data_IF_785773969091
#
_entry.id   IF_785773969091
#
_cell.length_a   1.000
_cell.length_b   1.000
_cell.length_c   1.000
_cell.angle_alpha   90.00
_cell.angle_beta   90.00
_cell.angle_gamma   90.00
#
_symmetry.space_group_name_H-M   'P 1'
#
loop_
_entity.id
_entity.type
_entity.pdbx_description
1 polymer ?
#
# COMPACT_ATOMS: atom_id res chain seq x y z
N UNK A 1 17.88 17.29 -23.23
CA UNK A 1 16.72 17.60 -22.59
C UNK A 1 15.07 17.90 -23.00
N UNK A 2 15.34 18.22 -24.57
CA UNK A 2 13.95 17.94 -25.22
C UNK A 2 13.12 16.79 -25.21
N UNK A 3 13.80 15.73 -24.77
CA UNK A 3 13.14 14.29 -24.59
C UNK A 3 12.59 14.22 -23.33
N UNK A 4 12.88 14.62 -22.11
CA UNK A 4 12.51 14.87 -20.92
C UNK A 4 11.40 15.92 -20.84
N UNK A 5 11.64 17.19 -21.44
CA UNK A 5 10.34 18.10 -21.71
C UNK A 5 9.02 17.52 -22.36
N UNK A 6 9.28 16.70 -23.35
CA UNK A 6 8.43 16.00 -23.99
C UNK A 6 7.48 15.09 -23.32
N UNK A 7 8.50 14.35 -22.23
CA UNK A 7 7.52 13.40 -21.19
C UNK A 7 7.26 14.01 -20.08
N UNK A 8 7.47 14.97 -19.86
CA UNK A 8 6.57 15.64 -18.54
C UNK A 8 5.32 16.50 -18.28
N UNK A 9 4.85 16.62 -19.48
CA UNK A 9 3.33 17.46 -19.21
C UNK A 9 2.52 15.97 -19.85
N UNK A 10 2.96 14.66 -20.95
CA UNK A 10 1.81 13.44 -20.54
C UNK A 10 1.94 13.12 -18.81
N UNK A 11 3.39 13.17 -18.46
CA UNK A 11 3.11 11.90 -16.93
C UNK A 11 2.50 12.71 -16.48
N UNK A 12 2.59 14.26 -15.97
CA UNK A 12 1.77 15.39 -15.21
C UNK A 12 -0.21 15.32 -15.81
N UNK A 13 -0.54 14.81 -16.98
CA UNK A 13 -1.96 14.80 -16.95
C UNK A 13 -1.89 13.23 -16.11
N UNK A 14 -1.63 12.16 -16.67
CA UNK A 14 -1.70 11.01 -16.01
C UNK A 14 -1.74 10.90 -14.94
N UNK A 15 -0.71 11.79 -14.12
CA UNK A 15 -0.50 12.07 -12.37
C UNK A 15 -1.72 12.27 -12.27
N UNK A 16 -1.83 14.24 -12.68
CA UNK A 16 -3.52 14.36 -11.38
C UNK A 16 -4.62 12.89 -12.27
N UNK A 17 -4.41 12.83 -13.27
CA UNK A 17 -5.57 11.62 -13.26
C UNK A 17 -5.90 10.69 -12.51
N UNK A 18 -4.65 9.95 -12.48
CA UNK A 18 -4.45 9.37 -11.24
C UNK A 18 -5.16 9.57 -9.64
N UNK A 19 -4.42 10.66 -9.71
CA UNK A 19 -4.81 11.35 -7.92
C UNK A 19 -5.91 11.80 -7.75
N UNK A 20 -6.73 12.41 -9.22
CA UNK A 20 -8.08 12.61 -8.86
C UNK A 20 -9.39 11.35 -8.76
N UNK A 21 -8.62 9.93 -9.14
CA UNK A 21 -9.52 8.80 -8.98
C UNK A 21 -9.32 8.35 -7.51
N UNK A 22 -8.45 8.54 -7.20
CA UNK A 22 -7.53 7.87 -5.85
C UNK A 22 -8.36 8.87 -5.23
N UNK A 23 -8.38 10.02 -5.54
CA UNK A 23 -9.44 11.36 -4.55
C UNK A 23 -11.12 10.84 -4.55
N UNK A 24 -11.89 9.87 -5.53
CA UNK A 24 -12.70 9.96 -5.46
C UNK A 24 -13.24 8.99 -4.40
N UNK A 25 -13.39 9.16 -3.52
CA UNK A 25 -13.68 8.53 -1.87
C UNK A 25 -15.29 8.79 -1.91
N UNK A 26 -16.40 9.27 -2.77
CA UNK A 26 -17.35 9.16 -3.05
C UNK A 26 -17.40 7.71 -3.56
N UNK A 27 -16.97 7.50 -4.00
CA UNK A 27 -17.56 6.15 -4.56
C UNK A 27 -17.31 4.54 -3.12
N UNK A 28 -16.42 5.10 -2.39
CA UNK A 28 -16.16 4.21 -1.31
C UNK A 28 -17.91 4.44 -0.24
N UNK A 29 -18.31 5.37 -0.33
CA UNK A 29 -19.39 5.87 0.52
C UNK A 29 -20.53 4.73 -0.55
N UNK A 30 -20.54 4.70 -1.84
CA UNK A 30 -21.29 4.33 -2.88
C UNK A 30 -21.46 2.26 -2.66
N UNK A 31 -20.16 2.11 -2.25
CA UNK A 31 -19.77 0.77 -2.19
C UNK A 31 -20.47 0.63 -0.21
N UNK A 32 -19.81 1.20 0.54
CA UNK A 32 -20.71 0.80 1.89
C UNK A 32 -22.01 0.76 1.55
N UNK A 33 -22.96 1.77 1.26
CA UNK A 33 -24.22 2.07 0.92
C UNK A 33 -24.97 0.27 0.34
N UNK A 34 -24.20 -0.07 -0.79
CA UNK A 34 -24.46 -0.96 -1.67
C UNK A 34 -24.31 -2.50 -0.74
N UNK A 35 -23.77 -2.50 0.44
CA UNK A 35 -22.73 -3.70 1.12
C UNK A 35 -23.03 -3.74 2.25
N UNK A 36 -23.86 -4.12 3.02
CA UNK A 36 -23.31 -4.25 4.78
C UNK A 36 -22.36 -4.91 5.26
N UNK A 37 -21.81 -6.42 4.85
CA UNK A 37 -20.99 -6.88 5.15
C UNK A 37 -19.72 -6.25 4.68
N UNK A 38 -19.33 -5.55 3.56
CA UNK A 38 -18.37 -4.64 3.24
C UNK A 38 -18.20 -3.48 4.32
N UNK A 39 -19.33 -2.50 4.54
CA UNK A 39 -19.52 -1.49 5.69
C UNK A 39 -18.55 -1.77 6.96
N UNK A 40 -19.39 -3.14 7.48
CA UNK A 40 -18.64 -3.61 8.58
C UNK A 40 -17.37 -3.74 8.60
N UNK A 41 -16.87 -4.84 7.67
CA UNK A 41 -15.19 -4.61 7.51
C UNK A 41 -14.50 -3.66 7.54
N UNK A 42 -15.07 -2.57 6.83
CA UNK A 42 -14.09 -1.30 6.92
C UNK A 42 -14.36 -0.70 8.30
N UNK A 43 -15.25 -0.52 8.60
CA UNK A 43 -15.40 -0.17 10.23
C UNK A 43 -14.34 -0.81 11.08
N UNK A 44 -14.29 -2.12 11.29
CA UNK A 44 -12.96 -3.40 11.62
C UNK A 44 -12.01 -2.51 11.93
N UNK A 45 -11.74 -2.47 10.51
CA UNK A 45 -10.46 -1.99 10.16
C UNK A 45 -10.26 -1.11 10.51
N UNK A 46 -10.96 0.32 10.34
CA UNK A 46 -10.82 1.71 10.84
C UNK A 46 -10.49 1.63 12.55
N UNK A 47 -11.58 0.67 12.76
CA UNK A 47 -11.50 0.86 14.45
C UNK A 47 -10.54 0.14 14.66
N UNK A 48 -9.61 -1.42 14.23
CA UNK A 48 -8.69 -1.80 14.68
C UNK A 48 -7.31 -0.74 14.29
N UNK A 49 -7.14 -0.18 13.31
CA UNK A 49 -5.76 0.43 13.25
C UNK A 49 -5.96 1.70 13.39
N UNK A 50 -7.15 2.69 13.79
CA UNK A 50 -7.30 4.03 14.52
C UNK A 50 -6.80 3.71 16.45
N UNK A 51 -7.67 2.78 16.54
CA UNK A 51 -7.94 2.36 18.04
C UNK A 51 -6.48 1.98 18.63
N UNK A 52 -6.20 0.63 18.37
CA UNK A 52 -4.94 -0.36 18.11
C UNK A 52 -3.91 0.69 18.08
N UNK A 53 -3.35 1.34 17.19
CA UNK A 53 -2.72 1.54 16.72
C UNK A 53 -2.40 3.34 17.24
N UNK A 54 -2.99 3.92 16.53
CA UNK A 54 -3.33 5.22 16.90
C UNK A 54 -3.28 5.71 18.26
N UNK A 55 -4.48 4.90 19.13
CA UNK A 55 -4.84 5.15 20.69
C UNK A 55 -3.45 3.95 20.89
N UNK A 56 -3.03 3.26 20.82
CA UNK A 56 -1.38 2.53 21.69
C UNK A 56 -0.27 3.80 21.74
N UNK A 57 -0.21 4.77 20.40
CA UNK A 57 1.19 5.26 20.07
C UNK A 57 0.73 6.98 20.86
N UNK A 58 -0.90 7.19 21.19
CA UNK A 58 -1.18 8.45 21.90
C UNK A 58 -0.90 8.19 23.58
N UNK A 59 -1.62 6.72 23.98
CA UNK A 59 -0.97 6.34 25.16
C UNK A 59 0.64 6.32 25.54
N UNK A 60 1.17 5.72 24.82
CA UNK A 60 2.83 5.74 24.90
C UNK A 60 3.19 7.69 24.87
N UNK A 61 2.71 8.51 24.19
CA UNK A 61 3.13 9.42 24.10
C UNK A 61 2.65 10.53 25.17
N UNK A 62 1.41 10.12 25.37
CA UNK A 62 0.87 11.27 26.06
C UNK A 62 0.26 10.77 27.86
N UNK A 63 0.75 9.57 28.12
CA UNK A 63 0.13 9.13 29.83
C UNK A 63 1.77 8.04 29.76
N UNK A 64 2.40 7.41 28.95
CA UNK A 64 3.87 5.92 29.28
C UNK A 64 4.81 7.11 29.76
N UNK A 65 4.91 8.24 28.66
CA UNK A 65 6.50 9.14 28.43
C UNK A 65 6.44 9.84 29.34
N UNK A 66 5.01 10.84 29.69
CA UNK A 66 5.30 11.77 31.12
C UNK A 66 5.09 11.21 32.37
N UNK A 67 4.61 9.97 32.59
CA UNK A 67 4.61 9.47 33.83
C UNK A 67 6.22 9.00 34.12
N UNK A 68 7.02 8.15 33.23
CA UNK A 68 8.15 7.89 33.17
C UNK A 68 9.10 9.20 33.47
N UNK A 69 8.58 10.21 32.73
CA UNK A 69 9.75 11.62 32.89
C UNK A 69 9.18 12.27 34.27
N UNK A 70 7.80 11.67 34.86
CA UNK A 70 7.65 12.15 36.47
C UNK A 70 7.91 11.25 37.50
N UNK A 71 8.71 9.67 37.41
CA UNK A 71 9.06 9.24 38.13
C UNK A 71 10.85 9.17 38.07
N UNK A 72 11.57 9.77 36.72
CA UNK A 72 12.58 9.44 36.39
C UNK A 72 13.14 11.00 35.86
N UNK A 73 12.57 12.22 36.75
CA UNK A 73 12.88 13.86 36.02
C UNK A 73 14.29 13.65 34.99
N UNK A 74 13.63 14.21 34.31
CA UNK A 74 15.50 14.74 33.17
C UNK A 74 15.93 16.04 33.36
N UNK A 75 15.91 17.12 35.10
CA UNK A 75 16.73 18.22 35.67
C UNK A 75 15.80 17.32 37.02
N UNK A 76 17.54 18.20 37.75
CA UNK A 76 17.00 19.13 38.91
C UNK A 76 16.58 19.59 38.81
N UNK A 77 15.21 19.83 40.00
CA UNK A 77 14.42 20.50 39.79
C UNK A 77 14.67 21.30 40.46
N UNK A 78 14.87 23.14 40.33
CA UNK A 78 15.12 24.07 41.24
C UNK A 78 15.53 24.38 42.68
N UNK A 79 14.03 23.34 42.58
CA UNK A 79 14.07 23.38 44.48
C UNK A 79 14.93 22.45 45.25
N UNK A 80 15.37 21.62 44.48
CA UNK A 80 16.70 20.66 44.88
C UNK A 80 18.12 20.81 45.36
N UNK A 81 18.24 22.44 45.51
CA UNK A 81 19.98 22.70 44.92
C UNK A 81 20.77 22.53 45.33
N UNK A 82 20.87 21.56 46.76
CA UNK A 82 22.07 21.77 47.67
C UNK A 82 22.79 20.21 47.91
N UNK A 83 21.79 19.03 47.87
CA UNK A 83 22.64 17.60 47.99
C UNK A 83 23.05 16.92 47.07
N UNK A 84 22.37 16.36 45.85
CA UNK A 84 22.08 15.21 44.99
C UNK A 84 22.73 15.76 43.74
N UNK A 85 22.62 17.02 43.22
CA UNK A 85 23.14 17.00 41.26
C UNK A 85 24.82 17.07 41.32
N UNK A 86 25.62 16.38 42.29
CA UNK A 86 27.53 16.14 42.63
C UNK A 86 27.52 14.40 41.89
N UNK A 87 26.46 13.77 41.07
CA UNK A 87 26.71 12.45 40.96
C UNK A 87 26.38 12.41 39.26
N UNK A 88 26.99 12.71 38.76
CA UNK A 88 26.79 12.76 37.53
C UNK A 88 26.30 10.73 37.32
N UNK A 89 26.66 10.04 37.76
CA UNK A 89 26.49 8.69 37.93
C UNK A 89 25.18 8.16 38.43
N UNK A 90 24.36 9.26 38.87
CA UNK A 90 23.00 8.78 39.48
C UNK A 90 22.14 8.88 38.30
N UNK A 91 22.38 10.55 37.68
CA UNK A 91 21.89 10.69 36.41
C UNK A 91 21.75 10.13 34.59
N UNK A 92 23.09 9.34 34.64
CA UNK A 92 23.38 8.19 33.69
C UNK A 92 22.46 7.09 34.03
N UNK A 93 22.48 6.47 35.55
CA UNK A 93 21.45 5.65 35.69
C UNK A 93 20.08 6.04 35.27
N UNK A 94 19.77 7.10 35.89
CA UNK A 94 18.05 7.43 35.65
C UNK A 94 17.88 7.44 33.66
N UNK A 95 18.67 8.41 33.31
CA UNK A 95 18.83 8.03 32.01
C UNK A 95 18.90 6.87 31.21
N UNK A 96 19.58 5.85 31.66
CA UNK A 96 19.80 4.49 31.20
C UNK A 96 18.57 3.85 31.45
N UNK A 97 17.70 4.08 32.53
CA UNK A 97 16.88 3.32 33.30
C UNK A 97 15.46 3.73 32.92
N UNK A 98 15.23 4.98 32.16
CA UNK A 98 13.83 5.83 31.26
C UNK A 98 14.31 5.26 30.05
N UNK A 99 15.59 5.20 29.10
CA UNK A 99 15.34 4.11 27.95
C UNK A 99 15.03 2.93 28.02
N UNK A 100 15.54 2.47 28.97
CA UNK A 100 15.15 0.85 28.91
C UNK A 100 13.27 0.39 28.82
N UNK A 101 12.97 1.58 29.86
CA UNK A 101 11.58 0.75 30.43
C UNK A 101 10.80 1.52 29.44
N UNK A 102 11.09 2.65 28.44
CA UNK A 102 10.86 3.05 26.98
C UNK A 102 10.49 1.75 25.95
N UNK A 103 11.83 1.57 25.69
CA UNK A 103 12.15 0.41 25.01
C UNK A 103 11.22 -0.97 24.81
N UNK A 104 11.23 -1.12 26.24
CA UNK A 104 10.30 -2.66 26.92
C UNK A 104 8.93 -2.30 26.68
N UNK A 105 8.62 -0.84 26.55
CA UNK A 105 7.09 -0.71 25.85
C UNK A 105 7.01 -1.56 24.72
N UNK A 106 7.80 -0.31 23.83
CA UNK A 106 8.15 -0.35 21.95
C UNK A 106 8.34 -1.98 21.75
N UNK A 107 8.73 -2.86 22.58
CA UNK A 107 9.16 -4.33 22.24
C UNK A 107 8.39 -5.26 22.26
N UNK A 108 7.94 -4.86 23.63
CA UNK A 108 6.47 -5.88 24.52
C UNK A 108 5.25 -5.54 24.26
N UNK A 109 4.94 -4.32 23.64
CA UNK A 109 3.51 -3.60 24.03
C UNK A 109 3.21 -3.19 22.66
N UNK A 110 4.00 -2.09 22.12
CA UNK A 110 3.55 -1.55 21.09
C UNK A 110 3.64 -2.46 19.68
N UNK A 111 4.97 -3.48 19.41
CA UNK A 111 5.25 -3.70 18.13
C UNK A 111 4.32 -5.12 18.18
N UNK A 112 4.09 -5.57 18.73
CA UNK A 112 3.11 -7.18 19.06
C UNK A 112 2.16 -6.55 18.69
N UNK A 113 1.47 -5.80 19.51
CA UNK A 113 -0.05 -5.24 18.69
C UNK A 113 0.19 -4.56 17.45
N UNK A 114 1.29 -4.24 16.69
CA UNK A 114 0.93 -3.44 15.43
C UNK A 114 1.09 -4.54 14.56
N UNK A 115 2.49 -5.83 14.86
CA UNK A 115 2.34 -6.92 13.70
C UNK A 115 0.96 -7.82 13.69
N UNK A 116 0.39 -7.69 14.98
CA UNK A 116 -1.63 -8.39 15.26
C UNK A 116 -2.33 -7.68 14.45
N UNK A 117 -2.21 -6.49 14.25
CA UNK A 117 -3.31 -5.31 13.47
C UNK A 117 -2.66 -5.94 12.46
N UNK A 118 -1.49 -5.63 11.78
CA UNK A 118 -1.20 -5.87 10.36
C UNK A 118 -1.34 -7.49 9.96
N UNK A 119 -1.42 -7.87 10.36
CA UNK A 119 -1.68 -9.83 9.98
C UNK A 119 -3.29 -9.36 9.53
N UNK A 120 -4.25 -8.93 10.53
CA UNK A 120 -5.85 -9.44 10.88
C UNK A 120 -6.44 -8.13 9.74
N UNK A 121 -5.45 -6.86 9.85
CA UNK A 121 -6.13 -5.79 8.46
C UNK A 121 -5.42 -6.35 7.15
N UNK A 122 -4.65 -7.24 6.75
CA UNK A 122 -4.02 -7.57 5.92
C UNK A 122 -4.99 -8.68 5.15
N UNK A 123 -5.96 -9.68 6.05
CA UNK A 123 -6.58 -10.54 5.92
C UNK A 123 -8.29 -9.80 5.16
N UNK A 124 -8.70 -8.59 6.43
CA UNK A 124 -9.69 -8.13 6.10
C UNK A 124 -9.87 -7.38 4.48
N UNK A 125 -8.48 -6.44 3.89
CA UNK A 125 -8.21 -5.95 3.08
C UNK A 125 -8.89 -7.20 1.60
N UNK A 126 -8.05 -8.17 1.73
CA UNK A 126 -8.84 -9.55 0.89
C UNK A 126 -10.15 -9.51 0.58
N UNK A 127 -10.76 -9.47 1.42
CA UNK A 127 -12.54 -9.94 1.88
C UNK A 127 -13.07 -8.18 1.54
N UNK A 128 -12.75 -7.21 1.37
CA UNK A 128 -12.85 -5.27 1.19
C UNK A 128 -12.75 -5.67 -0.04
N UNK A 129 -11.71 -5.88 -0.65
CA UNK A 129 -11.50 -6.11 -2.03
C UNK A 129 -12.72 -7.11 -2.96
N UNK A 130 -12.65 -8.25 -2.79
CA UNK A 130 -13.55 -9.55 -3.34
C UNK A 130 -14.90 -8.75 -2.87
N UNK A 131 -15.40 -8.22 -2.04
CA UNK A 131 -17.27 -7.59 -2.22
C UNK A 131 -17.11 -6.38 -2.78
N UNK A 132 -15.88 -5.25 -2.81
CA UNK A 132 -15.82 -4.20 -4.13
C UNK A 132 -16.28 -4.60 -5.03
N UNK A 133 -15.26 -5.72 -5.42
CA UNK A 133 -15.44 -5.98 -7.32
C UNK A 133 -16.00 -7.14 -6.86
N UNK A 134 -17.16 -7.23 -6.48
CA UNK A 134 -18.47 -8.11 -6.62
C UNK A 134 -19.52 -7.15 -6.78
N UNK A 135 -19.54 -6.12 -5.88
CA UNK A 135 -20.63 -5.00 -6.65
C UNK A 135 -20.47 -4.05 -7.79
N UNK A 136 -19.23 -4.47 -8.07
CA UNK A 136 -18.97 -3.72 -9.58
C UNK A 136 -19.19 -4.32 -10.60
N UNK A 137 -18.85 -5.66 -10.07
CA UNK A 137 -19.42 -6.76 -11.69
C UNK A 137 -20.82 -6.85 -11.38
N UNK A 138 -21.81 -7.07 -10.32
CA UNK A 138 -23.11 -6.90 -10.67
C UNK A 138 -23.76 -5.87 -10.99
N UNK A 139 -22.97 -4.83 -10.98
CA UNK A 139 -23.57 -3.38 -11.71
C UNK A 139 -23.22 -3.22 -12.86
N UNK A 140 -22.13 -3.49 -13.70
CA UNK A 140 -22.32 -4.08 -14.91
C UNK A 140 -22.89 -5.12 -15.14
N UNK A 141 -23.05 -5.85 -15.37
CA UNK A 141 -24.19 -6.99 -15.22
C UNK A 141 -25.79 -6.42 -15.70
N UNK A 142 -25.92 -5.26 -14.42
CA UNK A 142 -27.04 -4.74 -14.69
C UNK A 142 -27.55 -3.59 -15.47
N UNK A 143 -26.17 -3.19 -15.64
CA UNK A 143 -26.06 -1.99 -16.87
C UNK A 143 -26.79 -2.51 -18.31
N UNK A 144 -25.53 -4.04 -18.45
CA UNK A 144 -25.76 -4.49 -19.81
C UNK A 144 -27.21 -5.36 -19.77
N UNK A 145 -27.86 -5.89 -18.90
CA UNK A 145 -29.15 -6.57 -19.19
C UNK A 145 -30.41 -5.33 -19.34
N UNK A 146 -29.92 -4.26 -19.10
CA UNK A 146 -30.59 -3.01 -19.43
C UNK A 146 -30.59 -2.15 -20.47
N UNK A 147 -28.94 -2.58 -21.65
CA UNK A 147 -29.27 -2.43 -23.04
C UNK A 147 -29.44 -3.55 -23.81
N UNK A 148 -29.60 -4.80 -23.51
CA UNK A 148 -29.51 -6.02 -23.99
C UNK A 148 -30.69 -6.32 -24.29
N UNK A 149 -31.46 -5.42 -24.89
CA UNK A 149 -32.76 -5.75 -26.23
C UNK A 149 -32.32 -6.29 -27.31
N UNK A 150 -31.04 -6.18 -28.08
CA UNK A 150 -30.92 -6.24 -29.04
C UNK A 150 -29.70 -6.62 -28.72
N UNK A 151 -29.25 -8.13 -29.71
CA UNK A 151 -27.64 -8.27 -29.95
C UNK A 151 -26.84 -8.64 -29.42
N UNK A 152 -27.20 -10.30 -29.38
CA UNK A 152 -26.15 -11.36 -29.83
C UNK A 152 -24.63 -11.53 -29.07
N UNK A 153 -24.72 -12.74 -28.48
CA UNK A 153 -23.89 -13.11 -27.46
C UNK A 153 -22.53 -13.39 -28.65
N UNK A 154 -20.79 -12.57 -27.82
CA UNK A 154 -20.08 -13.22 -28.35
C UNK A 154 -19.16 -13.44 -27.19
N UNK A 155 -18.85 -14.57 -26.71
CA UNK A 155 -17.92 -14.57 -25.39
C UNK A 155 -16.57 -14.98 -26.29
N UNK A 156 -15.55 -14.37 -25.84
CA UNK A 156 -14.29 -14.11 -25.73
C UNK A 156 -13.72 -14.70 -24.45
N UNK A 157 -13.60 -15.69 -24.25
CA UNK A 157 -12.57 -17.12 -23.54
C UNK A 157 -11.32 -16.58 -23.80
N UNK A 158 -10.67 -16.40 -22.69
CA UNK A 158 -9.60 -16.55 -22.90
C UNK A 158 -8.81 -18.13 -22.35
N UNK A 159 -8.23 -18.22 -23.18
CA UNK A 159 -7.58 -19.85 -23.26
C UNK A 159 -6.78 -19.90 -22.09
N UNK A 160 -7.28 -21.18 -21.08
CA UNK A 160 -6.73 -21.58 -19.49
C UNK A 160 -6.59 -22.93 -19.40
N UNK A 161 -5.95 -24.08 -19.03
CA UNK A 161 -6.03 -25.30 -19.28
C UNK A 161 -6.98 -25.56 -17.91
N UNK A 162 -8.17 -26.16 -18.67
CA UNK A 162 -9.24 -26.27 -17.56
C UNK A 162 -8.82 -27.58 -16.84
N UNK A 163 -8.75 -27.37 -15.65
CA UNK A 163 -8.16 -28.45 -14.46
C UNK A 163 -7.06 -28.49 -13.45
N UNK A 164 -7.12 -29.30 -13.04
CA UNK A 164 -5.60 -28.95 -11.90
C UNK A 164 -4.09 -28.17 -12.03
N UNK A 165 -4.16 -28.59 -13.43
CA UNK A 165 -2.99 -27.68 -14.21
C UNK A 165 -3.39 -25.82 -14.71
N UNK A 166 -4.51 -25.87 -14.81
CA UNK A 166 -4.80 -24.24 -14.32
C UNK A 166 -5.15 -23.56 -13.00
N UNK A 167 -5.06 -24.45 -12.26
CA UNK A 167 -4.91 -23.99 -10.61
C UNK A 167 -3.33 -24.27 -10.07
N UNK A 168 -2.33 -25.42 -10.50
CA UNK A 168 -1.41 -25.01 -10.57
C UNK A 168 0.00 -23.63 -11.02
N UNK A 169 -1.08 -23.57 -11.90
CA UNK A 169 -0.05 -22.46 -13.02
C UNK A 169 -0.75 -20.96 -11.94
N UNK A 170 -2.04 -20.73 -11.24
CA UNK A 170 -2.59 -19.57 -10.91
C UNK A 170 -1.93 -19.72 -9.34
N UNK A 171 -1.43 -20.79 -8.60
CA UNK A 171 -1.19 -20.75 -7.05
C UNK A 171 0.67 -20.10 -7.85
N UNK A 172 1.18 -20.78 -9.18
CA UNK A 172 2.68 -20.43 -9.19
C UNK A 172 2.99 -18.51 -9.32
N UNK A 173 1.90 -18.27 -10.15
CA UNK A 173 2.05 -16.93 -10.62
C UNK A 173 1.62 -16.45 -9.51
N UNK A 174 0.78 -16.72 -8.37
CA UNK A 174 0.69 -15.69 -7.27
C UNK A 174 1.80 -15.90 -6.45
N UNK A 175 2.69 -16.97 -6.42
CA UNK A 175 3.59 -16.98 -5.12
C UNK A 175 4.67 -16.07 -6.23
N UNK A 176 4.93 -16.31 -7.43
CA UNK A 176 6.25 -15.20 -8.19
C UNK A 176 5.43 -13.49 -8.21
N UNK A 177 4.33 -13.42 -8.04
CA UNK A 177 4.00 -11.70 -7.86
C UNK A 177 4.37 -11.72 -6.33
N UNK A 178 3.94 -12.61 -4.97
CA UNK A 178 4.24 -11.81 -3.66
C UNK A 178 5.52 -11.80 -3.98
N UNK A 179 6.55 -13.03 -4.42
CA UNK A 179 7.84 -13.12 -4.19
C UNK A 179 8.54 -11.32 -4.73
N UNK A 180 8.17 -11.37 -5.94
CA UNK A 180 8.61 -10.06 -6.76
C UNK A 180 8.32 -8.69 -5.84
N UNK A 181 6.86 -8.85 -5.49
CA UNK A 181 6.45 -7.42 -4.74
C UNK A 181 7.23 -7.33 -3.79
N UNK A 182 7.57 -8.47 -2.44
CA UNK A 182 8.66 -8.22 -1.78
C UNK A 182 10.05 -8.07 -1.70
N UNK A 183 10.65 -8.30 -3.01
CA UNK A 183 11.99 -7.57 -3.41
C UNK A 183 11.32 -6.32 -4.04
N UNK A 184 10.49 -5.82 -5.00
CA UNK A 184 10.29 -4.45 -5.31
C UNK A 184 10.03 -3.48 -3.36
N UNK A 185 9.80 -4.13 -2.68
CA UNK A 185 9.46 -3.37 -1.56
C UNK A 185 10.59 -3.11 -0.79
N UNK A 186 11.83 -4.30 -1.12
CA UNK A 186 13.25 -4.06 -0.25
C UNK A 186 14.00 -3.02 -1.03
N UNK A 187 14.07 -2.96 -2.46
CA UNK A 187 14.66 -1.69 -2.98
C UNK A 187 14.11 -0.34 -3.03
N UNK A 188 12.77 -0.07 -3.02
CA UNK A 188 12.38 0.92 -2.31
C UNK A 188 12.95 1.44 -0.63
N UNK A 189 12.84 0.48 -0.07
CA UNK A 189 13.33 0.59 1.52
C UNK A 189 15.13 0.89 1.21
N UNK A 190 15.68 0.40 0.45
CA UNK A 190 16.85 1.15 0.35
C UNK A 190 17.23 1.74 -0.43
N UNK A 191 16.65 2.18 -1.20
CA UNK A 191 16.41 3.88 -2.18
C UNK A 191 16.42 4.68 -1.30
N UNK A 192 15.32 4.34 -0.11
CA UNK A 192 14.74 5.80 0.72
C UNK A 192 15.76 6.46 1.91
N UNK A 193 17.12 6.01 1.82
CA UNK A 193 18.34 5.85 2.57
C UNK A 193 19.37 6.25 2.01
N UNK A 194 19.19 6.86 0.63
CA UNK A 194 19.77 7.82 -0.24
C UNK A 194 19.49 8.88 0.18
N UNK A 195 20.86 9.82 0.62
CA UNK A 195 20.57 11.60 1.00
C UNK A 195 20.36 12.34 -0.10
N UNK A 196 19.07 13.45 -0.09
CA UNK A 196 18.62 14.51 -0.74
C UNK A 196 17.70 13.48 -2.31
N UNK A 197 18.64 13.19 -3.11
CA UNK A 197 17.61 12.13 -3.98
C UNK A 197 16.97 11.42 -3.99
N UNK A 198 16.80 10.60 -2.84
CA UNK A 198 16.20 9.70 -2.53
C UNK A 198 14.79 9.75 -1.39
N UNK A 199 14.33 10.98 -1.11
CA UNK A 199 13.51 11.45 -0.79
C UNK A 199 12.13 11.50 -1.65
N UNK A 200 12.33 11.71 -2.66
CA UNK A 200 11.22 12.41 -3.76
C UNK A 200 11.48 11.40 -4.54
N UNK A 201 12.24 10.29 -5.08
CA UNK A 201 12.20 8.95 -5.59
C UNK A 201 11.72 8.01 -4.78
N UNK A 202 11.85 7.50 -3.11
CA UNK A 202 10.59 7.34 -2.35
C UNK A 202 9.78 7.44 -2.29
N UNK A 203 9.44 8.66 -2.24
CA UNK A 203 7.94 8.75 -2.30
C UNK A 203 7.09 8.47 -3.36
N UNK A 204 7.94 8.97 -4.88
CA UNK A 204 7.18 8.12 -6.19
C UNK A 204 7.17 6.67 -6.24
N UNK A 205 8.22 6.01 -5.38
CA UNK A 205 8.43 4.50 -5.64
C UNK A 205 7.34 3.62 -4.95
N UNK A 206 7.55 4.49 -3.50
CA UNK A 206 6.30 4.14 -2.67
C UNK A 206 4.60 4.26 -3.15
N UNK A 207 4.59 5.34 -3.99
CA UNK A 207 3.34 6.00 -4.09
C UNK A 207 3.27 4.76 -5.39
N UNK A 208 3.59 4.43 -6.38
CA UNK A 208 3.81 3.24 -7.02
C UNK A 208 3.42 1.81 -6.40
N UNK A 209 4.14 1.50 -5.30
CA UNK A 209 4.39 0.20 -4.77
C UNK A 209 2.51 0.02 -4.17
N UNK A 210 2.29 1.28 -3.43
CA UNK A 210 1.19 1.23 -2.92
C UNK A 210 -0.34 1.36 -4.00
N UNK A 211 0.09 1.91 -5.42
CA UNK A 211 -0.92 1.75 -6.00
C UNK A 211 -1.01 0.09 -6.53
N UNK A 212 0.28 -0.10 -6.95
CA UNK A 212 -0.19 -1.73 -7.67
C UNK A 212 -0.52 -2.44 -6.26
N UNK A 213 0.03 -2.40 -4.99
CA UNK A 213 -1.04 -3.28 -4.21
C UNK A 213 -2.43 -2.91 -4.25
N UNK A 214 -3.13 -2.24 -4.18
CA UNK A 214 -4.46 -1.57 -4.19
C UNK A 214 -4.99 -2.34 -5.70
N UNK A 215 -4.22 -2.30 -7.12
CA UNK A 215 -4.83 -2.74 -8.00
C UNK A 215 -4.25 -4.31 -8.38
N UNK A 216 -3.19 -5.08 -7.76
CA UNK A 216 -3.35 -6.22 -7.54
C UNK A 216 -4.43 -7.28 -7.03
N UNK A 217 -4.99 -7.18 -5.84
CA UNK A 217 -6.65 -7.29 -5.53
C UNK A 217 -7.40 -7.49 -6.95
N UNK A 218 -8.14 -6.48 -7.67
CA UNK A 218 -8.75 -6.07 -8.95
C UNK A 218 -8.21 -7.04 -9.97
N UNK A 219 -6.96 -6.81 -10.33
CA UNK A 219 -6.54 -7.84 -11.65
C UNK A 219 -6.26 -9.43 -10.95
N UNK A 220 -5.79 -10.11 -9.73
CA UNK A 220 -6.17 -11.09 -9.43
C UNK A 220 -7.95 -11.37 -9.37
N UNK A 221 -9.07 -10.98 -9.18
CA UNK A 221 -10.25 -10.98 -9.12
C UNK A 221 -10.57 -11.30 -10.80
N UNK A 222 -10.04 -10.42 -11.40
CA UNK A 222 -10.41 -10.99 -12.63
C UNK A 222 -9.31 -11.57 -13.86
N UNK A 223 -8.61 -11.88 -12.91
CA UNK A 223 -7.53 -13.61 -13.29
C UNK A 223 -6.62 -12.76 -14.15
N UNK A 224 -6.18 -11.22 -14.86
CA UNK A 224 -4.98 -10.86 -15.81
C UNK A 224 -4.02 -11.67 -15.06
N UNK A 225 -3.20 -11.57 -16.55
CA UNK A 225 -1.92 -12.53 -16.06
C UNK A 225 -1.15 -11.60 -15.94
N UNK A 226 -0.32 -12.00 -15.01
CA UNK A 226 1.01 -11.04 -13.88
C UNK A 226 1.99 -10.14 -15.06
N UNK A 227 2.59 -11.00 -16.26
CA UNK A 227 2.59 -10.28 -17.50
C UNK A 227 2.55 -9.29 -18.41
N UNK A 228 0.94 -8.97 -18.30
CA UNK A 228 0.40 -8.24 -18.73
C UNK A 228 0.03 -6.95 -17.56
N UNK A 229 -0.42 -7.34 -16.20
CA UNK A 229 -0.74 -6.30 -15.14
C UNK A 229 0.88 -5.74 -15.36
N UNK A 230 2.10 -6.39 -14.78
CA UNK A 230 3.30 -5.36 -14.74
C UNK A 230 3.45 -4.45 -16.22
N UNK A 231 3.70 -4.78 -17.87
CA UNK A 231 3.27 -4.31 -19.11
C UNK A 231 2.73 -3.19 -18.69
N UNK A 232 1.52 -3.46 -18.72
CA UNK A 232 0.31 -2.35 -18.58
C UNK A 232 0.60 -1.19 -16.95
N UNK A 233 1.37 -1.59 -16.15
CA UNK A 233 1.51 -0.93 -15.31
C UNK A 233 2.77 -0.09 -15.28
N UNK A 234 4.08 -0.48 -16.04
CA UNK A 234 5.18 -0.23 -16.66
C UNK A 234 4.84 1.17 -17.46
N UNK A 235 3.82 0.21 -18.46
CA UNK A 235 3.60 1.38 -19.45
C UNK A 235 2.83 2.59 -19.50
N UNK A 236 2.03 2.70 -17.96
CA UNK A 236 1.93 3.84 -17.50
C UNK A 236 1.73 4.08 -16.54
N UNK A 237 3.01 4.25 -15.53
CA UNK A 237 3.53 4.23 -14.31
C UNK A 237 3.19 6.01 -13.88
N UNK A 238 2.85 6.93 -14.84
CA UNK A 238 2.23 7.79 -14.20
C UNK A 238 1.05 8.27 -13.31
N UNK A 239 0.54 7.55 -14.26
CA UNK A 239 -1.03 7.20 -13.58
C UNK A 239 -1.22 6.63 -12.02
N UNK A 240 -0.52 5.63 -11.79
CA UNK A 240 -0.32 4.94 -10.83
C UNK A 240 0.65 5.63 -9.75
N UNK A 241 1.32 6.02 -10.63
CA UNK A 241 2.15 7.26 -9.65
C UNK A 241 1.28 8.23 -8.41
N UNK A 242 0.32 8.51 -9.59
CA UNK A 242 -0.57 9.47 -9.64
C UNK A 242 -2.11 8.79 -8.24
N UNK A 243 -2.16 7.87 -8.46
CA UNK A 243 -2.98 6.84 -7.71
C UNK A 243 -2.85 6.81 -6.34
N UNK A 244 -1.37 6.26 -5.78
CA UNK A 244 -0.72 6.15 -4.67
C UNK A 244 -0.59 7.19 -4.02
N UNK A 245 -0.19 8.61 -4.56
CA UNK A 245 0.23 9.60 -4.10
C UNK A 245 -0.39 9.87 -2.71
N UNK A 246 -1.88 9.86 -2.80
CA UNK A 246 -2.60 10.30 -1.73
C UNK A 246 -2.33 9.27 -0.54
N UNK A 247 -2.23 8.25 -0.82
CA UNK A 247 -1.91 6.97 0.44
C UNK A 247 -0.93 7.40 0.82
N UNK A 248 -0.02 7.37 0.45
CA UNK A 248 1.70 8.26 0.40
C UNK A 248 2.09 9.57 1.10
N UNK A 249 1.00 10.36 1.20
CA UNK A 249 0.98 11.86 1.40
C UNK A 249 1.58 11.77 3.02
N UNK A 250 1.08 10.99 4.20
CA UNK A 250 1.51 11.40 5.55
C UNK A 250 2.73 10.85 5.52
N UNK A 251 3.49 10.36 4.99
CA UNK A 251 5.37 10.18 5.29
C UNK A 251 5.92 11.55 5.30
N UNK A 252 4.95 12.58 4.57
CA UNK A 252 5.78 14.21 4.49
C UNK A 252 5.24 14.74 5.93
N UNK A 253 4.37 14.40 6.78
CA UNK A 253 4.00 15.03 7.86
C UNK A 253 4.02 14.51 8.87
N UNK A 254 4.37 13.16 9.01
CA UNK A 254 4.62 12.39 10.34
C UNK A 254 5.46 11.73 10.72
N UNK A 255 6.24 11.25 11.94
CA UNK A 255 7.51 10.17 12.41
C UNK A 255 6.77 8.95 10.84
N UNK A 256 7.66 7.98 10.67
CA UNK A 256 7.69 7.29 9.93
C UNK A 256 6.32 5.77 10.57
N UNK A 257 6.45 5.91 11.76
CA UNK A 257 6.06 4.84 12.49
C UNK A 257 4.35 5.57 12.46
N UNK A 258 4.08 6.75 12.65
CA UNK A 258 2.54 7.23 12.92
C UNK A 258 2.31 7.09 11.20
N UNK A 259 2.80 7.51 10.64
CA UNK A 259 3.01 7.81 8.83
C UNK A 259 2.45 6.15 8.39
N UNK A 260 2.84 5.19 9.09
CA UNK A 260 2.59 3.46 8.35
C UNK A 260 1.36 3.38 8.88
N UNK A 261 0.70 3.55 10.70
CA UNK A 261 -0.48 3.66 11.23
C UNK A 261 -1.66 4.65 9.64
N UNK A 262 -1.73 5.74 9.74
CA UNK A 262 -2.42 6.67 9.31
C UNK A 262 -2.55 5.68 7.62
N UNK A 263 -1.41 5.40 7.16
CA UNK A 263 -1.83 4.24 5.45
C UNK A 263 -2.21 3.52 5.78
N UNK A 264 -1.91 2.63 6.94
CA UNK A 264 -2.95 1.27 7.07
C UNK A 264 -4.65 1.55 7.47
N UNK A 265 -4.88 2.40 7.79
CA UNK A 265 -6.51 3.46 8.10
C UNK A 265 -6.95 3.97 6.17
N UNK A 266 -5.68 4.38 5.69
CA UNK A 266 -6.18 4.97 4.59
C UNK A 266 -6.03 3.61 3.54
N UNK A 267 -5.21 2.51 3.38
CA UNK A 267 -5.62 2.12 2.53
C UNK A 267 -6.62 1.09 1.76
N UNK A 268 -7.26 0.63 2.66
CA UNK A 268 -8.77 -0.40 2.40
C UNK A 268 -9.19 0.67 1.67
N UNK A 269 -9.41 2.08 1.42
CA UNK A 269 -10.34 3.45 1.06
C UNK A 269 -9.75 2.86 -0.50
N UNK A 270 -8.54 3.01 -0.23
CA UNK A 270 -7.99 3.50 -1.74
C UNK A 270 -7.78 1.71 -2.65
N UNK A 271 -8.14 0.98 -1.64
CA UNK A 271 -8.81 -0.43 -2.48
C UNK A 271 -9.94 -0.50 -2.77
N UNK A 272 -11.19 0.12 -2.15
CA UNK A 272 -11.99 -0.27 -2.47
C UNK A 272 -12.28 1.27 -4.00
N UNK A 273 -11.41 2.40 -4.06
CA UNK A 273 -11.42 3.42 -5.31
C UNK A 273 -10.64 2.65 -6.18
N UNK A 274 -9.87 1.77 -6.10
CA UNK A 274 -9.21 0.94 -7.09
C UNK A 274 -10.00 -0.17 -8.11
N UNK A 275 -10.89 -0.28 -7.15
CA UNK A 275 -11.82 -1.68 -7.65
C UNK A 275 -12.53 -0.89 -8.11
N UNK A 276 -13.42 0.12 -8.59
CA UNK A 276 -14.17 1.04 -9.00
C UNK A 276 -14.12 2.10 -9.85
N UNK A 277 -12.31 1.75 -10.33
CA UNK A 277 -12.03 2.58 -11.13
C UNK A 277 -11.53 2.15 -12.05
N UNK A 278 -12.28 2.63 -13.52
CA UNK A 278 -11.69 1.73 -14.96
C UNK A 278 -10.58 2.29 -15.48
N UNK A 279 -9.23 1.78 -15.05
CA UNK A 279 -8.37 2.69 -14.80
C UNK A 279 -7.54 2.69 -17.02
N UNK A 280 -8.05 1.39 -17.69
CA UNK A 280 -8.05 1.49 -19.02
C UNK A 280 -8.58 2.46 -20.30
N UNK A 281 -10.24 2.62 -19.51
CA UNK A 281 -10.64 3.83 -20.11
C UNK A 281 -10.14 5.13 -20.01
N UNK A 282 -9.88 5.06 -18.51
CA UNK A 282 -9.73 6.49 -17.54
C UNK A 282 -8.36 7.08 -18.95
N UNK A 283 -7.52 6.27 -18.72
CA UNK A 283 -6.05 6.52 -19.26
C UNK A 283 -6.44 6.40 -20.99
N UNK A 284 -7.53 5.95 -21.64
CA UNK A 284 -7.25 5.96 -23.35
C UNK A 284 -8.14 6.98 -23.52
N UNK A 285 -9.01 7.87 -22.65
CA UNK A 285 -9.91 9.35 -22.75
C UNK A 285 -8.49 10.40 -22.93
N UNK A 286 -7.42 10.00 -22.11
CA UNK A 286 -6.80 11.21 -22.02
C UNK A 286 -5.53 10.97 -23.19
N UNK A 287 -5.25 9.45 -23.77
CA UNK A 287 -4.97 10.07 -25.16
C UNK A 287 -4.39 10.93 -25.85
N UNK A 288 -5.82 11.40 -26.17
CA UNK A 288 -5.76 12.80 -26.82
C UNK A 288 -5.16 14.07 -26.33
N UNK A 289 -5.38 13.84 -25.04
CA UNK A 289 -5.27 15.40 -24.10
C UNK A 289 -3.62 15.32 -23.84
N UNK A 290 -2.94 14.45 -23.82
CA UNK A 290 -1.19 14.34 -23.71
C UNK A 290 -0.53 14.32 -24.42
N UNK A 291 -0.66 14.41 -25.64
CA UNK A 291 -0.12 14.12 -27.13
C UNK A 291 0.56 13.23 -27.66
N UNK A 292 1.14 11.91 -26.69
CA UNK A 292 1.69 11.29 -27.11
C UNK A 292 2.00 9.91 -25.86
N UNK A 293 2.06 8.60 -26.32
CA UNK A 293 2.57 7.81 -25.40
C UNK A 293 3.65 7.54 -24.67
N UNK A 294 3.51 7.73 -23.41
CA UNK A 294 4.75 7.86 -22.31
C UNK A 294 5.46 6.28 -22.41
N UNK A 295 6.57 7.03 -22.01
CA UNK A 295 8.23 5.88 -22.35
C UNK A 295 7.41 4.82 -20.94
N UNK A 296 7.75 3.52 -21.39
CA UNK A 296 7.56 2.27 -20.22
C UNK A 296 8.88 2.26 -19.84
N UNK A 297 8.69 2.61 -18.19
CA UNK A 297 9.88 2.38 -17.12
C UNK A 297 10.31 1.04 -16.67
N UNK A 298 11.06 0.37 -16.82
CA UNK A 298 11.34 -0.70 -16.48
C UNK A 298 11.30 -0.70 -14.41
N UNK A 299 10.40 -0.65 -14.05
CA UNK A 299 10.37 -0.54 -13.01
C UNK A 299 10.39 -2.11 -12.14
N UNK A 300 10.08 -2.95 -12.24
CA UNK A 300 10.16 -4.42 -11.92
C UNK A 300 11.18 -4.99 -12.08
N UNK A 301 12.43 -4.53 -13.03
CA UNK A 301 13.50 -5.58 -14.10
C UNK A 301 14.14 -5.73 -12.72
N UNK A 302 14.97 -4.88 -11.68
CA UNK A 302 15.60 -5.75 -10.71
C UNK A 302 15.14 -6.86 -9.93
N UNK A 303 13.71 -6.67 -9.46
CA UNK A 303 13.23 -7.26 -8.52
C UNK A 303 12.70 -8.63 -9.38
N UNK A 304 12.56 -8.48 -10.67
CA UNK A 304 12.58 -9.71 -11.88
C UNK A 304 13.63 -10.73 -11.81
N UNK A 305 14.59 -9.39 -11.99
CA UNK A 305 16.06 -10.62 -11.88
C UNK A 305 16.50 -11.44 -10.79
N UNK A 306 16.50 -10.53 -9.43
CA UNK A 306 16.69 -11.49 -8.54
C UNK A 306 15.37 -12.40 -7.99
N UNK A 307 14.15 -12.27 -8.20
CA UNK A 307 13.02 -13.33 -8.20
C UNK A 307 13.56 -14.70 -8.93
N UNK A 308 13.85 -14.48 -10.41
CA UNK A 308 14.18 -15.59 -11.14
C UNK A 308 15.89 -15.94 -10.08
N UNK A 309 16.75 -15.33 -9.98
CA UNK A 309 17.16 -15.93 -9.28
C UNK A 309 17.21 -16.72 -8.09
N UNK A 310 16.74 -16.43 -7.06
CA UNK A 310 16.26 -16.60 -6.27
C UNK A 310 15.16 -18.49 -6.57
N UNK A 311 14.24 -18.46 -7.22
CA UNK A 311 13.74 -19.72 -7.79
C UNK A 311 14.72 -20.62 -8.52
N UNK A 312 15.95 -19.99 -9.44
CA UNK A 312 16.77 -21.24 -9.41
C UNK A 312 18.19 -21.94 -8.29
N UNK A 313 17.54 -21.35 -7.21
CA UNK A 313 18.33 -22.27 -5.99
C UNK A 313 17.25 -23.14 -5.52
N UNK A 314 15.94 -23.06 -6.12
CA UNK A 314 15.22 -24.04 -5.51
C UNK A 314 14.66 -24.91 -6.85
N UNK A 315 15.27 -26.08 -7.09
CA UNK A 315 15.08 -27.10 -8.09
C UNK A 315 14.39 -27.59 -8.30
N UNK A 316 13.18 -27.90 -6.99
CA UNK A 316 12.01 -28.65 -7.11
C UNK A 316 11.03 -27.91 -7.82
N UNK A 317 11.40 -26.97 -7.26
CA UNK A 317 10.02 -26.07 -8.61
C UNK A 317 10.32 -25.57 -9.64
N UNK A 318 11.87 -26.39 -11.04
CA UNK A 318 11.56 -26.57 -12.11
C UNK A 318 10.63 -27.94 -12.34
N UNK A 319 10.27 -28.29 -11.79
CA UNK A 319 9.64 -29.75 -12.44
C UNK A 319 8.28 -29.93 -12.85
N UNK A 320 7.54 -28.66 -12.98
CA UNK A 320 6.09 -27.83 -13.10
C UNK A 320 6.41 -27.24 -14.52
N UNK A 321 6.91 -26.84 -15.05
CA UNK A 321 7.24 -25.92 -16.27
C UNK A 321 7.33 -26.46 -17.51
#
# INVERSE_FOLDING_TARGET
MESLASQAKPAAVLWLAGFLQAARLHRVISFCASSRPLSIRIAQCFLLNGFIFLGSLLTLKSVVIPIILWILPEQCDRLWRQNLCDHTAALAIYSFLRSGLVQIFYVFWFYPLYIFSFIISTLWYGDIAKHSLAVVKSKKLGASQALDSETHKTSVSADRPEGFDGVAIGVGEQVYSILLLTIFFAEVTMIGYIPYLGKVMNFLLLSLMYAYYCFEYKWNFFAVSLNHRLDFFESNWAFFAGFGSPCVLPIFFFSPLTSYGVMAILYPLFVMTAAGTEEEQAIDELKPTHGGKLKRIPLFFVAKRLTTQVLQLFPEAQKEQ
#
